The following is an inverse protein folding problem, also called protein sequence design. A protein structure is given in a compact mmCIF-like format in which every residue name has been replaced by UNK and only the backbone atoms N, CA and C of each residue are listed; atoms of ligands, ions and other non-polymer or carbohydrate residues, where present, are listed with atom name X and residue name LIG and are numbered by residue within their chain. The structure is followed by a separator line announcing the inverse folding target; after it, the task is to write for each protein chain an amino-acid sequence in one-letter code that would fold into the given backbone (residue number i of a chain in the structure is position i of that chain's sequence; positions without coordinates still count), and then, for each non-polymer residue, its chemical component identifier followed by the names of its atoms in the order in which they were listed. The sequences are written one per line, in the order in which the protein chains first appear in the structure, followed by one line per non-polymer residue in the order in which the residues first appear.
data_IF_613714510487
#
_entry.id   IF_613714510487
#
_cell.length_a   1.000
_cell.length_b   1.000
_cell.length_c   1.000
_cell.angle_alpha   90.00
_cell.angle_beta   90.00
_cell.angle_gamma   90.00
#
_symmetry.space_group_name_H-M   'P 1'
#
loop_
_entity.id
_entity.type
_entity.pdbx_description
1 polymer ?
#
# COMPACT_ATOMS: atom_id res chain seq x y z
N UNK A 1 -27.14 6.17 16.52
CA UNK A 1 -26.83 6.79 15.79
C UNK A 1 -27.27 7.19 14.61
N UNK A 2 -28.18 7.80 13.89
CA UNK A 2 -28.10 7.67 12.35
C UNK A 2 -27.17 8.85 11.70
N UNK A 3 -26.33 8.19 11.12
CA UNK A 3 -25.17 9.35 10.75
C UNK A 3 -26.18 9.81 9.24
N UNK A 4 -26.37 11.06 9.06
CA UNK A 4 -26.96 11.88 8.20
C UNK A 4 -25.63 12.17 7.19
N UNK A 5 -25.43 10.96 6.37
CA UNK A 5 -24.49 11.08 4.93
C UNK A 5 -24.64 11.96 3.74
N UNK A 6 -26.01 12.54 4.11
CA UNK A 6 -26.30 13.10 2.61
C UNK A 6 -26.20 14.50 2.41
N UNK A 7 -25.81 15.02 3.92
CA UNK A 7 -25.30 16.28 3.92
C UNK A 7 -23.89 16.34 4.08
N UNK A 8 -23.18 17.20 3.06
CA UNK A 8 -21.55 17.27 3.55
C UNK A 8 -20.91 17.14 4.86
N UNK A 9 -19.66 16.63 5.31
CA UNK A 9 -19.65 16.10 6.33
C UNK A 9 -17.90 16.94 6.53
N UNK A 10 -16.88 17.01 7.82
CA UNK A 10 -15.38 16.65 7.56
C UNK A 10 -15.14 15.69 8.25
N UNK A 11 -14.70 15.13 7.78
CA UNK A 11 -13.72 13.30 8.18
C UNK A 11 -12.41 13.86 8.45
N UNK A 12 -12.14 13.46 9.68
CA UNK A 12 -10.86 13.36 10.05
C UNK A 12 -9.95 11.64 10.26
N UNK A 13 -9.43 11.07 9.10
CA UNK A 13 -9.00 9.90 9.30
C UNK A 13 -7.72 9.88 9.66
N UNK A 14 -7.44 8.58 10.60
CA UNK A 14 -6.05 8.53 11.45
C UNK A 14 -5.53 7.76 11.36
N UNK A 15 -4.35 7.64 10.46
CA UNK A 15 -3.75 6.23 10.11
C UNK A 15 -1.91 6.35 10.62
N UNK A 16 -1.59 5.15 11.73
CA UNK A 16 -0.47 5.33 12.03
C UNK A 16 0.38 3.86 11.42
N UNK A 17 0.89 3.23 10.26
CA UNK A 17 1.15 1.91 9.81
C UNK A 17 2.57 2.47 8.51
N UNK A 18 2.49 1.08 8.06
CA UNK A 18 3.39 1.40 6.57
C UNK A 18 2.89 1.79 5.27
N UNK A 19 3.59 2.20 4.48
CA UNK A 19 3.18 2.34 3.15
C UNK A 19 1.64 1.51 2.97
N UNK A 20 1.93 0.02 2.46
CA UNK A 20 0.89 -0.76 2.27
C UNK A 20 -0.39 -0.79 3.28
N UNK A 21 -0.19 -0.50 4.69
CA UNK A 21 -1.60 -0.51 5.40
C UNK A 21 -2.18 1.18 5.00
N UNK A 22 -1.46 2.23 4.79
CA UNK A 22 -2.13 3.38 4.36
C UNK A 22 -2.99 3.11 2.85
N UNK A 23 -2.44 2.89 2.21
CA UNK A 23 -3.31 2.42 0.94
C UNK A 23 -4.44 1.50 1.10
N UNK A 24 -4.29 0.28 2.21
CA UNK A 24 -5.30 -0.32 2.23
C UNK A 24 -6.94 0.29 3.28
N UNK A 25 -6.48 1.79 3.64
CA UNK A 25 -7.56 2.42 4.00
C UNK A 25 -7.87 3.04 2.22
N UNK A 26 -7.60 3.09 1.06
CA UNK A 26 -8.03 4.55 0.35
C UNK A 26 -9.37 3.66 -0.22
N UNK A 27 -9.78 2.27 0.07
CA UNK A 27 -11.26 2.12 -0.04
C UNK A 27 -12.24 2.25 0.89
N UNK A 28 -11.89 2.98 1.81
CA UNK A 28 -12.66 3.91 3.12
C UNK A 28 -13.04 5.20 2.33
N UNK A 29 -11.83 5.74 2.12
CA UNK A 29 -11.90 7.49 1.55
C UNK A 29 -12.50 7.60 0.00
N UNK A 30 -12.24 6.42 -1.14
CA UNK A 30 -13.23 6.26 -2.11
C UNK A 30 -14.76 6.07 -1.64
N UNK A 31 -14.55 5.39 -0.81
CA UNK A 31 -16.55 4.97 -0.18
C UNK A 31 -16.94 6.40 0.26
N UNK A 32 -16.55 7.08 1.23
CA UNK A 32 -16.73 8.47 1.52
C UNK A 32 -17.09 9.50 0.69
N UNK A 33 -16.13 9.78 -0.70
CA UNK A 33 -16.13 10.56 -1.76
C UNK A 33 -17.47 10.12 -2.45
N UNK A 34 -17.69 8.63 -2.37
CA UNK A 34 -18.75 8.06 -3.40
C UNK A 34 -20.25 8.44 -2.76
N UNK A 35 -20.41 8.66 -1.20
CA UNK A 35 -21.31 9.07 -0.71
C UNK A 35 -21.94 9.98 -1.01
N UNK A 36 -20.86 11.05 -1.01
CA UNK A 36 -20.81 12.66 -1.71
C UNK A 36 -19.67 13.49 -1.43
N UNK A 37 -19.25 13.49 -2.77
CA UNK A 37 -18.51 14.32 -3.15
C UNK A 37 -18.10 15.16 -2.48
N UNK A 38 -18.78 16.11 -1.96
CA UNK A 38 -18.52 17.38 -1.23
C UNK A 38 -17.91 17.15 0.55
N UNK A 39 -17.78 15.83 0.71
CA UNK A 39 -17.36 15.82 1.67
C UNK A 39 -15.89 16.01 1.97
N UNK A 40 -15.72 16.74 3.15
CA UNK A 40 -14.06 17.09 3.27
C UNK A 40 -13.43 15.62 4.11
N UNK A 41 -12.03 15.33 3.46
CA UNK A 41 -11.45 14.27 4.19
C UNK A 41 -10.05 14.93 4.84
N UNK A 42 -9.72 14.90 6.11
CA UNK A 42 -8.34 15.18 6.37
C UNK A 42 -7.51 14.24 7.00
N UNK A 43 -6.66 13.92 6.42
CA UNK A 43 -5.84 12.91 6.76
C UNK A 43 -4.46 13.03 7.53
N UNK A 44 -4.52 12.42 8.94
CA UNK A 44 -3.30 12.45 9.70
C UNK A 44 -2.45 11.11 9.66
N UNK A 45 -1.53 11.21 8.90
CA UNK A 45 -0.31 10.20 8.76
C UNK A 45 0.81 10.51 9.90
N UNK A 46 1.51 9.22 9.77
CA UNK A 46 2.94 9.29 10.79
C UNK A 46 4.14 9.83 9.49
N UNK A 47 4.98 10.46 9.86
CA UNK A 47 5.90 11.30 8.74
C UNK A 47 6.93 10.70 7.94
N UNK A 48 6.70 8.91 8.32
CA UNK A 48 7.36 7.94 7.42
C UNK A 48 6.13 7.66 6.31
N UNK A 49 5.22 8.25 6.25
CA UNK A 49 4.53 7.71 5.22
C UNK A 49 3.69 9.36 4.48
N UNK A 50 3.81 9.77 5.10
CA UNK A 50 3.56 11.30 4.44
C UNK A 50 3.71 11.58 2.80
N UNK A 51 4.92 10.88 2.49
CA UNK A 51 5.08 11.25 0.75
C UNK A 51 4.12 10.56 -0.01
N UNK A 52 3.91 9.46 0.43
CA UNK A 52 2.78 8.72 -0.14
C UNK A 52 1.25 9.13 0.09
N UNK A 53 1.15 9.76 0.71
CA UNK A 53 -0.41 11.32 0.43
C UNK A 53 -0.83 11.87 -0.61
N UNK A 54 0.40 12.53 -0.95
CA UNK A 54 0.83 13.59 -2.34
C UNK A 54 0.44 12.94 -3.64
N UNK A 55 0.31 11.48 -3.58
CA UNK A 55 -0.31 10.51 -4.70
C UNK A 55 -1.19 10.05 -4.73
N UNK A 56 -1.74 9.85 -3.37
CA UNK A 56 -3.24 9.17 -3.06
C UNK A 56 -4.69 10.33 -3.67
N UNK A 57 -5.55 9.55 -3.86
CA UNK A 57 -7.08 10.31 -4.68
C UNK A 57 -7.88 10.43 -3.68
N UNK A 58 -8.65 11.62 -3.70
CA UNK A 58 -9.98 11.34 -2.66
C UNK A 58 -9.22 12.09 -1.61
N UNK A 59 -8.28 13.14 -1.46
CA UNK A 59 -7.84 13.27 -0.47
C UNK A 59 -7.87 14.99 -0.08
N UNK A 60 -8.66 15.61 0.68
CA UNK A 60 -8.59 17.33 0.59
C UNK A 60 -7.48 17.76 1.43
N UNK A 61 -7.00 17.31 2.12
CA UNK A 61 -6.43 18.05 3.09
C UNK A 61 -5.62 16.80 3.84
N UNK A 62 -4.05 16.90 4.42
CA UNK A 62 -3.44 15.87 5.15
C UNK A 62 -2.10 16.72 6.10
N UNK A 63 -1.58 15.92 7.32
CA UNK A 63 -1.04 16.43 8.14
C UNK A 63 -0.24 15.57 8.76
N UNK A 64 0.82 15.69 8.96
CA UNK A 64 1.68 14.99 9.23
C UNK A 64 1.81 15.06 10.82
N UNK A 65 2.08 13.35 11.54
CA UNK A 65 2.16 13.57 12.92
C UNK A 65 3.41 13.33 13.17
N UNK A 66 4.25 13.40 13.70
CA UNK A 66 5.75 13.09 14.13
C UNK A 66 5.65 11.36 14.92
N UNK A 67 6.89 10.76 14.18
CA UNK A 67 6.83 9.25 14.62
C UNK A 67 7.96 8.86 16.21
N UNK A 68 8.56 9.90 16.22
CA UNK A 68 9.39 10.02 17.28
C UNK A 68 8.85 10.83 18.50
N UNK A 69 9.07 10.02 20.00
CA UNK A 69 8.74 11.05 21.18
C UNK A 69 7.68 10.65 22.23
N UNK A 70 6.95 11.11 22.94
CA UNK A 70 6.06 10.75 23.99
C UNK A 70 4.88 10.76 22.69
N UNK A 71 4.02 9.90 22.51
CA UNK A 71 3.12 10.02 21.60
C UNK A 71 2.04 10.56 22.38
N UNK A 72 1.36 10.17 23.71
CA UNK A 72 0.59 10.50 23.83
C UNK A 72 0.86 12.68 24.44
N UNK A 73 1.70 12.87 24.21
CA UNK A 73 2.19 14.60 24.33
C UNK A 73 1.89 15.48 23.07
N UNK A 74 2.49 14.45 21.91
CA UNK A 74 2.42 14.45 20.21
C UNK A 74 0.68 15.13 20.32
N UNK A 75 0.28 13.43 20.63
CA UNK A 75 -1.21 13.70 20.53
C UNK A 75 -1.84 14.84 20.69
N UNK A 76 -1.51 15.14 21.77
CA UNK A 76 -2.39 16.61 22.74
C UNK A 76 -1.85 17.52 22.20
N UNK A 77 -0.98 18.18 21.54
CA UNK A 77 -0.60 19.23 20.82
C UNK A 77 -1.02 19.31 19.56
N UNK A 78 -1.67 17.92 18.58
CA UNK A 78 -1.42 18.12 17.78
C UNK A 78 -2.80 18.02 17.35
N UNK A 79 -3.27 17.44 18.12
CA UNK A 79 -5.38 17.12 18.57
C UNK A 79 -5.79 18.40 18.38
N UNK A 80 -4.97 19.18 19.75
CA UNK A 80 -5.39 20.60 20.50
C UNK A 80 -5.23 21.53 18.90
N UNK A 81 -4.06 21.34 18.33
CA UNK A 81 -3.77 22.86 17.00
C UNK A 81 -4.61 22.21 15.95
N UNK A 82 -5.63 21.00 15.82
CA UNK A 82 -6.35 20.69 14.42
C UNK A 82 -7.45 20.74 14.83
N UNK A 83 -8.39 21.16 16.21
CA UNK A 83 -9.37 20.98 17.32
C UNK A 83 -10.33 21.89 16.41
N UNK A 84 -9.59 23.31 16.18
CA UNK A 84 -10.22 24.14 15.55
C UNK A 84 -10.73 23.89 13.82
N UNK A 85 -10.86 22.85 13.05
CA UNK A 85 -11.23 22.73 12.04
C UNK A 85 -12.68 21.84 12.32
N UNK A 86 -12.64 21.56 13.98
CA UNK A 86 -14.54 21.32 14.18
C UNK A 86 -14.82 19.80 13.05
N UNK A 87 -13.80 18.87 13.61
CA UNK A 87 -14.26 17.26 12.81
C UNK A 87 -15.89 16.99 13.18
N UNK A 88 -16.89 16.46 12.12
CA UNK A 88 -18.19 15.81 12.35
C UNK A 88 -17.78 14.53 12.67
N UNK A 89 -16.86 13.73 12.00
CA UNK A 89 -16.84 12.51 12.30
C UNK A 89 -14.83 12.32 12.02
N UNK A 90 -14.43 11.27 13.08
CA UNK A 90 -12.86 10.46 13.08
C UNK A 90 -12.72 9.47 13.00
N UNK A 91 -11.84 8.73 12.12
CA UNK A 91 -12.21 7.47 12.12
C UNK A 91 -11.03 6.91 12.40
N UNK A 92 -9.93 6.02 13.37
CA UNK A 92 -8.55 5.73 13.10
C UNK A 92 -8.53 4.33 12.66
N UNK A 93 -8.15 4.57 11.25
CA UNK A 93 -8.13 3.35 10.49
C UNK A 93 -6.93 2.34 10.39
N UNK A 94 -6.63 2.05 11.62
CA UNK A 94 -5.66 1.21 11.76
C UNK A 94 -6.03 0.07 11.98
N UNK A 95 -5.44 -1.23 11.66
CA UNK A 95 -5.91 -2.43 11.49
C UNK A 95 -5.64 -3.10 12.73
N UNK A 96 -4.95 -2.21 13.67
CA UNK A 96 -5.20 -2.88 14.72
C UNK A 96 -5.58 -2.02 16.33
N UNK A 97 -6.18 -2.74 17.30
CA UNK A 97 -6.45 -1.92 18.23
C UNK A 97 -5.39 -1.59 19.34
N UNK A 98 -5.48 -0.22 19.75
CA UNK A 98 -4.58 0.47 20.47
C UNK A 98 -5.03 1.94 20.77
N UNK A 99 -4.16 2.15 21.97
CA UNK A 99 -4.84 3.48 22.99
C UNK A 99 -4.84 4.48 21.84
N UNK A 100 -3.62 4.85 20.88
CA UNK A 100 -3.70 5.79 20.06
C UNK A 100 -5.07 5.91 19.68
N UNK A 101 -5.52 4.88 19.35
CA UNK A 101 -6.79 5.17 18.19
C UNK A 101 -8.26 5.70 18.88
N UNK A 102 -8.37 5.64 20.31
CA UNK A 102 -9.42 6.10 21.04
C UNK A 102 -8.90 7.92 21.19
N UNK A 103 -7.75 7.61 21.65
CA UNK A 103 -7.17 8.82 22.13
C UNK A 103 -6.97 10.15 21.53
N UNK A 104 -6.55 10.01 20.17
CA UNK A 104 -5.81 11.35 19.05
C UNK A 104 -7.48 11.57 18.66
N UNK A 105 -8.29 11.16 18.25
CA UNK A 105 -9.72 11.49 18.26
C UNK A 105 -10.40 12.18 18.96
N UNK A 106 -10.56 11.66 20.13
CA UNK A 106 -10.90 12.29 20.91
C UNK A 106 -10.58 13.92 21.50
N UNK A 107 -8.85 13.86 22.05
CA UNK A 107 -8.34 15.63 21.43
C UNK A 107 -8.39 16.28 20.23
N UNK A 108 -8.79 15.73 19.19
CA UNK A 108 -9.25 16.10 17.96
C UNK A 108 -10.20 16.92 18.16
N UNK A 109 -11.62 16.06 19.26
CA UNK A 109 -12.72 16.76 19.54
C UNK A 109 -14.14 16.66 18.78
N UNK A 110 -13.19 15.65 17.59
CA UNK A 110 -14.71 15.22 16.75
C UNK A 110 -15.94 14.31 17.20
N UNK A 111 -16.98 15.05 17.10
CA UNK A 111 -18.18 14.54 17.31
C UNK A 111 -18.28 12.94 17.45
N UNK A 112 -18.48 12.84 16.50
CA UNK A 112 -18.27 11.11 16.14
C UNK A 112 -16.73 10.34 16.11
N UNK A 113 -16.45 9.54 16.88
CA UNK A 113 -15.28 8.90 16.67
C UNK A 113 -15.37 7.15 16.28
N UNK A 114 -15.10 6.84 15.87
CA UNK A 114 -15.38 5.66 14.95
C UNK A 114 -13.77 4.50 15.36
N UNK A 115 -13.94 3.90 15.79
CA UNK A 115 -12.83 3.37 15.95
C UNK A 115 -13.16 1.39 16.32
N UNK A 116 -11.57 0.85 15.74
CA UNK A 116 -12.13 -0.52 16.34
C UNK A 116 -11.77 -0.99 17.69
N UNK A 117 -12.48 -1.52 18.53
CA UNK A 117 -12.62 -1.75 19.94
C UNK A 117 -12.22 -3.54 19.80
N UNK A 118 -11.45 -4.38 20.90
CA UNK A 118 -11.61 -5.69 21.07
C UNK A 118 -12.03 -6.15 22.50
N UNK A 119 -12.33 -7.49 22.76
CA UNK A 119 -12.92 -8.09 23.75
C UNK A 119 -11.58 -7.28 25.16
N UNK A 120 -10.60 -7.23 24.98
CA UNK A 120 -9.45 -6.49 25.97
C UNK A 120 -9.91 -4.86 26.13
N UNK A 121 -10.66 -4.94 27.42
CA UNK A 121 -10.86 -3.32 27.33
C UNK A 121 -9.96 -2.39 27.65
N UNK A 122 -9.85 -1.24 27.48
CA UNK A 122 -8.25 -0.14 27.23
C UNK A 122 -8.71 0.78 28.50
N UNK A 123 -7.96 2.00 28.90
CA UNK A 123 -8.09 2.97 29.46
C UNK A 123 -8.95 4.08 28.49
N UNK A 124 -8.54 3.71 26.87
CA UNK A 124 -9.02 4.76 25.94
C UNK A 124 -10.17 4.58 25.56
N UNK A 125 -10.96 3.44 25.46
CA UNK A 125 -12.02 2.71 24.91
C UNK A 125 -13.78 3.72 24.86
N UNK A 126 -13.44 4.16 26.53
CA UNK A 126 -14.48 5.10 26.53
C UNK A 126 -14.20 6.60 25.77
N UNK A 127 -13.55 6.96 24.84
CA UNK A 127 -13.19 7.93 24.01
C UNK A 127 -13.75 7.46 22.64
N UNK A 128 -14.01 6.28 22.58
CA UNK A 128 -14.55 5.51 21.10
C UNK A 128 -16.01 5.62 21.35
N UNK A 129 -16.76 6.73 20.72
CA UNK A 129 -18.32 6.82 20.91
C UNK A 129 -19.24 6.30 19.67
N UNK A 130 -18.23 5.52 18.66
CA UNK A 130 -19.12 4.65 17.64
C UNK A 130 -18.08 3.31 17.16
N UNK A 131 -17.82 2.30 18.43
CA UNK A 131 -16.94 1.29 18.20
C UNK A 131 -17.40 0.10 17.19
N UNK A 132 -16.78 -0.33 16.41
CA UNK A 132 -16.26 -1.53 15.60
C UNK A 132 -15.82 -2.48 15.93
N UNK A 133 -16.69 -3.79 16.08
CA UNK A 133 -15.89 -4.58 16.64
C UNK A 133 -14.67 -5.54 15.62
N UNK A 134 -13.84 -5.70 16.84
CA UNK A 134 -12.42 -6.05 16.12
C UNK A 134 -12.60 -7.85 15.93
N UNK A 135 -12.81 -8.13 14.64
CA UNK A 135 -12.53 -9.45 14.46
C UNK A 135 -11.10 -10.08 13.88
N UNK A 136 -10.75 -10.96 14.51
CA UNK A 136 -9.05 -11.54 14.40
C UNK A 136 -9.31 -11.68 13.30
N UNK A 137 -8.48 -10.84 12.29
CA UNK A 137 -8.19 -11.07 10.85
C UNK A 137 -8.04 -13.05 10.19
N UNK A 138 -8.92 -13.77 9.67
CA UNK A 138 -8.69 -14.55 9.41
C UNK A 138 -8.96 -14.09 7.64
N UNK A 139 -8.95 -12.42 7.24
CA UNK A 139 -9.22 -11.78 6.48
C UNK A 139 -8.19 -10.67 5.78
N UNK A 140 -8.25 -10.22 4.47
CA UNK A 140 -7.59 -9.24 4.43
C UNK A 140 -7.70 -8.14 4.83
N UNK A 141 -6.92 -7.20 4.71
CA UNK A 141 -6.23 -5.90 5.24
C UNK A 141 -7.36 -5.03 4.88
N UNK A 142 -8.10 -4.99 3.95
CA UNK A 142 -8.96 -3.88 3.52
C UNK A 142 -10.55 -4.15 4.18
N UNK A 143 -10.38 -5.68 4.66
CA UNK A 143 -11.85 -5.66 5.33
C UNK A 143 -11.91 -4.73 6.17
N UNK A 144 -10.76 -4.58 7.39
CA UNK A 144 -11.30 -3.73 8.38
C UNK A 144 -11.86 -2.03 7.97
N UNK A 145 -11.74 -1.89 6.23
CA UNK A 145 -12.47 -1.00 6.05
C UNK A 145 -13.46 -1.05 5.74
N UNK A 146 -13.94 -2.68 5.20
CA UNK A 146 -15.16 -3.25 5.34
C UNK A 146 -15.80 -2.86 6.83
N UNK A 147 -15.93 -3.16 7.90
CA UNK A 147 -16.25 -2.92 8.69
C UNK A 147 -16.72 -1.51 9.67
N UNK A 148 -15.93 -0.63 8.85
CA UNK A 148 -16.43 0.82 9.14
C UNK A 148 -17.38 0.98 7.93
N UNK A 149 -16.98 0.64 6.71
CA UNK A 149 -18.33 0.54 5.79
C UNK A 149 -19.68 0.24 6.12
N UNK A 150 -19.63 -0.80 6.43
CA UNK A 150 -21.09 -1.73 6.95
C UNK A 150 -21.96 -0.98 8.16
N UNK A 151 -20.64 0.37 9.11
CA UNK A 151 -21.50 1.12 9.90
C UNK A 151 -22.24 2.10 9.33
N UNK A 152 -21.46 2.79 8.00
CA UNK A 152 -21.67 3.76 7.48
C UNK A 152 -22.91 3.56 6.11
N UNK A 153 -23.10 2.48 5.68
CA UNK A 153 -23.94 1.39 4.97
C UNK A 153 -23.92 0.21 4.84
N UNK A 154 -24.94 0.01 5.75
CA UNK A 154 -25.43 -1.72 6.28
C UNK A 154 -25.07 -2.59 4.81
N UNK A 155 -25.77 -1.95 3.70
CA UNK A 155 -25.95 -2.80 2.28
C UNK A 155 -24.44 -3.35 1.88
N UNK A 156 -23.35 -3.16 2.53
CA UNK A 156 -21.62 -3.62 1.79
C UNK A 156 -21.73 -4.72 2.11
N UNK A 157 -21.80 -6.07 1.38
CA UNK A 157 -20.84 -7.20 2.04
C UNK A 157 -19.51 -7.37 1.69
N UNK A 158 -18.91 -6.54 0.54
CA UNK A 158 -17.56 -6.49 -0.04
C UNK A 158 -17.15 -5.65 -0.29
N UNK A 159 -15.88 -5.24 -0.61
CA UNK A 159 -15.26 -4.04 -1.20
C UNK A 159 -15.48 -4.10 -2.85
N UNK A 160 -15.98 -3.04 -3.62
CA UNK A 160 -15.92 -3.37 -4.56
C UNK A 160 -14.74 -2.93 -5.53
N UNK A 161 -14.44 -3.56 -6.46
CA UNK A 161 -12.90 -3.31 -7.22
C UNK A 161 -13.19 -1.69 -7.32
N UNK A 162 -14.16 -0.69 -7.69
CA UNK A 162 -14.27 0.75 -8.39
C UNK A 162 -13.28 1.65 -6.85
N UNK A 163 -13.75 0.75 -5.88
CA UNK A 163 -13.00 1.02 -4.55
C UNK A 163 -11.51 1.36 -4.08
N UNK A 164 -11.00 0.40 -4.41
CA UNK A 164 -9.14 0.07 -4.40
C UNK A 164 -9.00 1.17 -4.95
N UNK A 165 -7.29 0.63 -3.95
CA UNK A 165 -6.85 1.83 -3.88
C UNK A 165 -6.24 2.49 -5.31
N UNK A 166 -5.77 3.72 -5.85
CA UNK A 166 -5.68 4.09 -6.75
C UNK A 166 -4.76 5.30 -6.27
N UNK A 167 -3.34 5.71 -7.04
CA UNK A 167 -2.45 6.26 -6.61
C UNK A 167 -2.44 7.29 -8.31
N UNK A 168 -2.41 8.72 -7.87
CA UNK A 168 -2.33 9.49 -9.29
C UNK A 168 -0.43 8.71 -10.36
N UNK A 169 -0.71 8.79 -11.74
CA UNK A 169 0.09 8.31 -12.15
C UNK A 169 1.09 9.17 -12.56
N UNK A 170 2.23 8.91 -12.33
CA UNK A 170 3.36 9.73 -12.37
C UNK A 170 4.06 9.64 -13.97
N UNK A 171 4.42 10.37 -14.72
CA UNK A 171 5.17 10.32 -15.79
C UNK A 171 6.50 10.48 -15.91
N UNK A 172 7.14 8.87 -16.17
CA UNK A 172 7.98 8.61 -16.90
C UNK A 172 8.60 8.59 -17.92
N UNK A 173 9.62 9.17 -18.35
CA UNK A 173 10.30 9.37 -20.01
C UNK A 173 10.26 7.23 -20.15
N UNK A 174 9.57 6.76 -21.12
CA UNK A 174 10.34 5.74 -21.17
C UNK A 174 10.74 5.31 -22.77
N UNK A 175 11.82 5.59 -22.95
CA UNK A 175 12.84 5.27 -23.74
C UNK A 175 13.51 4.00 -24.23
N UNK A 176 13.09 3.31 -23.67
CA UNK A 176 13.43 2.25 -24.05
C UNK A 176 12.05 0.86 -24.30
N UNK A 177 12.85 0.64 -25.76
CA UNK A 177 12.36 -0.31 -26.61
C UNK A 177 11.46 -1.73 -26.17
N UNK A 178 12.74 -2.29 -24.88
CA UNK A 178 12.56 -3.58 -24.55
C UNK A 178 11.37 -3.61 -23.50
N UNK A 179 10.76 -5.01 -22.97
CA UNK A 179 9.43 -5.16 -21.93
C UNK A 179 10.71 -4.69 -20.52
N UNK A 180 10.20 -3.94 -20.15
CA UNK A 180 10.63 -3.43 -18.95
C UNK A 180 10.33 -4.01 -17.42
N UNK A 181 11.21 -4.70 -16.59
CA UNK A 181 11.13 -5.11 -15.46
C UNK A 181 11.30 -4.22 -14.10
N UNK A 182 10.35 -3.76 -13.36
CA UNK A 182 10.84 -3.53 -12.44
C UNK A 182 11.57 -4.96 -11.16
N UNK A 183 12.46 -4.64 -10.58
CA UNK A 183 12.61 -5.64 -9.60
C UNK A 183 13.52 -4.54 -8.16
N UNK A 184 12.73 -5.04 -6.82
CA UNK A 184 13.34 -4.23 -5.82
C UNK A 184 14.40 -5.76 -5.23
N UNK A 185 15.69 -4.71 -4.68
CA UNK A 185 16.62 -5.72 -3.59
C UNK A 185 16.24 -5.05 -2.35
N UNK A 186 15.64 -4.09 -2.02
CA UNK A 186 15.65 -3.96 0.01
C UNK A 186 14.23 -3.96 -0.07
N UNK A 187 14.27 -5.10 1.22
CA UNK A 187 13.39 -5.00 1.98
C UNK A 187 13.32 -5.18 3.67
N UNK A 188 12.45 -5.17 4.09
CA UNK A 188 12.67 -4.83 5.38
C UNK A 188 12.45 -6.31 6.27
N UNK A 189 12.26 -7.59 5.56
CA UNK A 189 12.11 -9.11 6.26
C UNK A 189 12.75 -10.16 5.20
N UNK A 190 14.17 -10.13 5.62
CA UNK A 190 14.61 -11.43 4.49
C UNK A 190 13.40 -13.12 4.23
N UNK A 191 12.84 -13.15 4.79
CA UNK A 191 11.76 -14.49 3.97
C UNK A 191 10.87 -13.53 2.71
N UNK A 192 10.92 -12.04 2.64
CA UNK A 192 10.24 -11.69 1.31
C UNK A 192 11.32 -11.44 0.42
N UNK A 193 12.70 -11.27 0.78
CA UNK A 193 13.82 -11.72 -0.36
C UNK A 193 14.49 -12.98 -0.83
N UNK A 194 13.90 -13.09 -2.21
CA UNK A 194 14.40 -13.90 -3.29
C UNK A 194 16.21 -13.66 -3.35
N UNK A 195 16.90 -15.09 -3.28
CA UNK A 195 18.22 -14.99 -3.66
C UNK A 195 19.00 -14.42 -4.92
N UNK A 196 19.56 -13.16 -5.28
CA UNK A 196 20.05 -13.02 -6.29
C UNK A 196 20.51 -13.81 -7.35
N UNK A 197 20.94 -14.88 -7.18
CA UNK A 197 21.50 -15.84 -7.86
C UNK A 197 20.15 -16.34 -8.71
N UNK A 198 18.63 -16.90 -8.00
CA UNK A 198 17.94 -17.56 -8.46
C UNK A 198 16.84 -15.41 -9.53
N UNK A 199 17.26 -14.67 -9.11
CA UNK A 199 16.57 -13.67 -9.66
C UNK A 199 17.38 -13.69 -10.95
N UNK A 200 18.71 -13.83 -10.98
CA UNK A 200 19.74 -13.49 -12.11
C UNK A 200 19.47 -14.87 -13.46
N UNK A 201 19.30 -15.92 -12.80
CA UNK A 201 18.74 -17.19 -13.20
C UNK A 201 17.89 -17.14 -14.03
N UNK A 202 16.57 -17.05 -13.15
CA UNK A 202 15.15 -16.36 -14.01
C UNK A 202 15.39 -15.45 -14.84
N UNK A 203 15.41 -14.10 -14.60
CA UNK A 203 15.36 -13.32 -15.70
C UNK A 203 16.40 -13.14 -16.96
N UNK A 204 18.03 -14.42 -16.73
CA UNK A 204 18.78 -14.48 -17.97
C UNK A 204 17.89 -15.62 -18.92
N UNK A 205 17.43 -16.62 -18.36
CA UNK A 205 16.08 -17.25 -18.88
C UNK A 205 15.14 -16.67 -19.33
N UNK A 206 14.84 -15.81 -19.23
CA UNK A 206 13.54 -15.06 -19.84
C UNK A 206 13.87 -14.24 -20.60
N UNK A 207 15.45 -13.99 -20.50
CA UNK A 207 16.01 -12.93 -22.04
C UNK A 207 15.88 -13.69 -23.29
N UNK A 208 16.38 -14.70 -22.99
CA UNK A 208 16.90 -16.00 -24.36
C UNK A 208 15.74 -15.96 -25.07
N UNK A 209 14.35 -15.31 -24.79
CA UNK A 209 13.05 -15.43 -25.02
C UNK A 209 12.75 -13.93 -25.29
N UNK A 210 12.32 -13.10 -24.39
CA UNK A 210 11.82 -11.76 -24.67
C UNK A 210 13.19 -10.88 -24.43
N UNK A 211 13.13 -9.78 -24.96
CA UNK A 211 13.72 -8.75 -24.96
C UNK A 211 13.06 -7.65 -23.93
N UNK A 212 14.20 -7.92 -23.03
CA UNK A 212 13.85 -7.30 -21.24
C UNK A 212 14.50 -6.41 -21.11
N UNK A 213 14.65 -5.04 -20.07
CA UNK A 213 15.27 -4.31 -19.88
C UNK A 213 14.89 -4.57 -18.23
N UNK A 214 16.22 -4.53 -17.42
CA UNK A 214 15.79 -4.48 -15.92
C UNK A 214 16.30 -3.10 -14.96
N UNK A 215 15.20 -3.03 -14.47
CA UNK A 215 15.70 -1.75 -13.49
C UNK A 215 15.38 -2.37 -11.88
N UNK A 216 16.71 -2.43 -10.99
CA UNK A 216 17.13 -2.80 -10.09
C UNK A 216 16.94 -1.95 -9.38
N UNK A 217 15.28 -1.81 -8.31
CA UNK A 217 15.55 -0.59 -7.49
C UNK A 217 16.35 -1.16 -5.83
N UNK A 218 16.79 -0.15 -5.34
CA UNK A 218 17.63 -0.26 -4.09
C UNK A 218 17.47 1.34 -3.22
N UNK A 219 17.92 0.66 -1.89
CA UNK A 219 18.05 2.11 -0.98
C UNK A 219 19.51 1.99 -1.46
N UNK A 220 20.16 3.20 -0.41
CA UNK A 220 21.47 3.10 -0.79
C UNK A 220 22.27 2.64 0.11
N UNK A 221 21.44 1.83 1.81
CA UNK A 221 22.11 0.91 2.28
C UNK A 221 22.15 -0.35 1.94
N UNK A 222 21.35 -0.57 0.71
CA UNK A 222 21.69 -1.93 0.15
C UNK A 222 22.16 -1.65 -1.06
N UNK A 223 23.23 -0.87 -1.64
CA UNK A 223 23.69 -0.83 -3.20
C UNK A 223 24.46 -1.96 -3.43
N UNK A 224 25.28 -2.81 -2.73
CA UNK A 224 25.87 -3.91 -3.07
C UNK A 224 25.09 -4.78 -3.64
N UNK A 225 24.05 -5.27 -2.52
CA UNK A 225 23.02 -6.27 -3.14
C UNK A 225 22.54 -6.00 -4.69
N UNK A 226 22.49 -4.65 -5.14
CA UNK A 226 22.42 -4.13 -6.08
C UNK A 226 23.32 -4.69 -7.57
N UNK A 227 24.56 -3.80 -6.84
CA UNK A 227 25.83 -4.42 -7.55
C UNK A 227 26.14 -6.25 -8.11
N UNK A 228 25.77 -7.14 -6.96
CA UNK A 228 25.86 -7.90 -7.15
C UNK A 228 24.71 -8.50 -8.05
N UNK A 229 23.40 -8.21 -7.93
CA UNK A 229 22.14 -8.92 -8.82
C UNK A 229 22.96 -8.24 -10.49
N UNK A 230 23.85 -6.79 -10.39
CA UNK A 230 23.66 -6.34 -11.56
C UNK A 230 24.56 -7.42 -12.40
N UNK A 231 26.10 -7.72 -11.93
CA UNK A 231 27.44 -8.56 -11.93
C UNK A 231 26.47 -10.30 -12.69
N UNK A 232 25.60 -10.42 -11.77
CA UNK A 232 25.09 -11.70 -12.38
C UNK A 232 23.80 -11.89 -13.91
N UNK A 233 23.33 -10.68 -13.61
CA UNK A 233 22.16 -10.52 -14.87
C UNK A 233 23.26 -10.23 -16.16
N UNK A 234 23.06 -11.49 -17.57
CA UNK A 234 23.27 -10.89 -18.62
C UNK A 234 22.49 -10.51 -19.93
N UNK A 235 22.59 -9.29 -19.26
CA UNK A 235 21.35 -8.39 -19.92
C UNK A 235 21.19 -7.49 -19.75
N UNK A 236 20.42 -6.04 -20.30
CA UNK A 236 20.72 -4.73 -20.02
C UNK A 236 20.22 -4.78 -18.82
N UNK A 237 20.30 -3.92 -17.55
CA UNK A 237 19.67 -3.49 -16.61
C UNK A 237 20.45 -2.02 -16.01
N UNK A 238 19.79 -1.41 -15.21
CA UNK A 238 19.77 0.01 -14.39
C UNK A 238 20.04 -0.73 -12.71
N UNK A 239 20.61 0.27 -12.12
CA UNK A 239 20.59 -0.07 -10.43
C UNK A 239 19.84 1.90 -10.17
N UNK A 240 18.51 1.60 -9.84
CA UNK A 240 18.14 2.39 -9.46
C UNK A 240 17.90 3.05 -8.28
N UNK A 241 18.93 3.66 -7.31
CA UNK A 241 18.68 4.67 -6.51
C UNK A 241 18.23 6.15 -6.22
N UNK A 242 16.51 6.07 -6.57
CA UNK A 242 15.71 7.31 -6.52
C UNK A 242 15.96 8.20 -6.05
N UNK A 243 16.30 9.30 -5.70
CA UNK A 243 15.92 10.17 -5.09
C UNK A 243 15.15 10.96 -4.31
N UNK A 244 13.83 10.49 -4.61
CA UNK A 244 12.68 11.33 -4.48
C UNK A 244 11.65 10.04 -4.37
N UNK A 245 10.74 9.70 -3.67
CA UNK A 245 9.25 8.76 -3.77
C UNK A 245 8.46 8.92 -4.84
N UNK A 246 8.60 10.15 -5.68
CA UNK A 246 7.85 10.50 -6.62
C UNK A 246 8.46 9.58 -7.76
N UNK A 247 10.04 10.16 -7.76
CA UNK A 247 10.63 8.93 -9.11
C UNK A 247 10.36 7.65 -8.94
N UNK A 248 10.50 7.01 -7.48
CA UNK A 248 10.15 5.60 -7.20
C UNK A 248 8.77 5.40 -7.75
N UNK A 249 8.13 6.54 -7.22
CA UNK A 249 6.61 6.06 -8.05
C UNK A 249 6.62 6.09 -9.46
N UNK A 250 6.99 6.65 -10.15
CA UNK A 250 7.40 7.04 -11.63
C UNK A 250 7.91 5.66 -12.57
N UNK A 251 9.17 5.05 -11.46
CA UNK A 251 9.76 4.24 -12.74
C UNK A 251 8.74 2.69 -11.68
N UNK A 252 7.97 2.64 -11.05
CA UNK A 252 7.05 1.78 -10.70
C UNK A 252 6.16 1.53 -11.86
N UNK A 253 5.33 3.08 -11.96
CA UNK A 253 4.00 3.31 -13.10
C UNK A 253 5.16 2.90 -14.68
N UNK A 254 5.95 3.13 -14.90
CA UNK A 254 6.89 3.16 -16.57
C UNK A 254 7.32 1.79 -16.69
N UNK A 255 7.59 0.93 -15.44
CA UNK A 255 7.64 -0.57 -16.09
C UNK A 255 6.57 -1.04 -16.29
N UNK A 256 6.77 -2.62 -17.31
CA UNK A 256 5.78 -2.87 -17.98
C UNK A 256 5.33 -4.09 -16.76
N UNK A 257 5.90 -4.65 -16.28
CA UNK A 257 6.21 -5.79 -15.28
C UNK A 257 6.87 -5.43 -13.73
N UNK A 258 6.35 -5.37 -12.85
CA UNK A 258 6.90 -5.42 -11.15
C UNK A 258 7.00 -6.89 -10.79
N UNK A 259 8.42 -7.62 -10.70
CA UNK A 259 8.59 -8.47 -10.19
C UNK A 259 8.98 -8.70 -8.73
N UNK A 260 8.60 -8.86 -7.71
CA UNK A 260 8.30 -8.52 -6.29
C UNK A 260 8.18 -9.44 -4.94
N UNK A 261 9.00 -9.22 -3.67
CA UNK A 261 8.35 -10.04 -2.93
C UNK A 261 7.37 -8.91 -2.26
N UNK A 262 6.39 -9.74 -1.29
CA UNK A 262 5.50 -8.71 -0.33
C UNK A 262 6.66 -7.84 0.61
N UNK A 263 5.48 -6.51 -0.01
CA UNK A 263 5.98 -5.41 0.61
C UNK A 263 5.42 -3.89 -0.12
N UNK A 264 5.80 -2.71 -0.17
CA UNK A 264 5.65 -1.62 -0.11
C UNK A 264 5.16 -1.39 -1.45
N UNK A 265 6.34 -2.11 -2.47
CA UNK A 265 6.43 -2.05 -4.12
C UNK A 265 5.44 -2.60 -4.37
N UNK A 266 4.74 -3.71 -3.99
CA UNK A 266 3.52 -4.55 -4.30
C UNK A 266 2.48 -3.93 -4.43
N UNK A 267 1.71 -3.34 -3.25
CA UNK A 267 0.84 -2.50 -2.94
C UNK A 267 0.75 -1.65 -3.83
N UNK A 268 1.81 -0.36 -4.08
CA UNK A 268 1.56 0.36 -5.04
C UNK A 268 2.10 -0.08 -6.72
N UNK A 269 2.62 -0.85 -6.97
CA UNK A 269 2.35 -1.45 -8.24
C UNK A 269 0.51 -2.10 -8.80
N UNK A 270 0.04 -2.65 -7.57
CA UNK A 270 -1.57 -2.47 -7.15
C UNK A 270 -2.17 -1.19 -7.81
N UNK A 271 -1.88 -0.73 -6.73
CA UNK A 271 -2.14 0.82 -6.83
C UNK A 271 -2.35 2.12 -7.96
N UNK A 272 -1.26 1.88 -8.69
CA UNK A 272 -0.68 2.04 -10.11
C UNK A 272 -0.88 0.74 -11.41
N UNK A 273 -2.16 0.35 -11.09
CA UNK A 273 -2.77 -0.46 -12.21
C UNK A 273 -1.34 -1.31 -12.91
N UNK A 274 -0.07 -1.97 -12.70
CA UNK A 274 0.83 -1.99 -12.72
C UNK A 274 0.40 -3.45 -13.01
N UNK A 275 1.03 -4.85 -14.25
CA UNK A 275 1.12 -6.25 -14.00
C UNK A 275 2.31 -6.44 -12.56
N UNK A 276 2.12 -7.58 -12.13
CA UNK A 276 3.07 -7.69 -11.29
C UNK A 276 2.98 -9.21 -10.70
N UNK A 277 4.28 -10.19 -10.64
CA UNK A 277 4.60 -11.47 -9.94
C UNK A 277 5.04 -11.09 -8.57
N UNK A 278 4.48 -11.57 -7.61
CA UNK A 278 4.52 -11.12 -6.76
C UNK A 278 5.06 -12.85 -5.66
N UNK A 279 5.96 -12.18 -4.96
CA UNK A 279 6.25 -13.68 -3.84
C UNK A 279 6.20 -13.45 -2.23
N UNK A 280 5.52 -14.28 -2.07
CA UNK A 280 4.98 -14.26 -0.38
C UNK A 280 5.66 -15.33 0.38
N UNK A 281 6.36 -14.97 1.57
CA UNK A 281 7.46 -15.99 2.36
C UNK A 281 6.97 -15.33 3.85
N UNK A 282 5.98 -16.38 4.29
CA UNK A 282 6.26 -16.20 5.98
C UNK A 282 4.77 -15.28 6.20
N UNK A 283 4.36 -14.82 5.46
CA UNK A 283 3.32 -13.44 5.49
C UNK A 283 1.95 -14.09 4.49
N UNK A 284 0.64 -13.60 5.05
CA UNK A 284 -0.50 -14.61 4.53
C UNK A 284 -1.24 -13.58 3.46
N UNK A 285 -1.36 -14.32 2.31
CA UNK A 285 -1.81 -13.85 0.98
C UNK A 285 -2.98 -13.66 0.78
N UNK A 286 -3.83 -14.48 1.74
CA UNK A 286 -5.07 -13.95 2.25
C UNK A 286 -5.26 -12.59 2.90
N UNK A 287 -4.49 -11.97 3.85
CA UNK A 287 -4.44 -10.74 4.19
C UNK A 287 -3.92 -9.61 3.96
N UNK A 288 -2.49 -9.85 2.83
CA UNK A 288 -1.71 -8.94 2.55
C UNK A 288 -1.80 -9.09 0.80
N UNK A 289 -2.40 -10.00 -0.03
CA UNK A 289 -2.37 -9.81 -0.88
C UNK A 289 -2.73 -8.18 -1.62
N UNK A 290 -1.83 -8.06 -3.01
CA UNK A 290 -2.31 -6.09 -3.61
C UNK A 290 -3.99 -6.50 -4.62
N UNK A 291 -4.14 -5.46 -4.24
CA UNK A 291 -5.63 -5.18 -4.49
C UNK A 291 -6.04 -4.60 -5.98
N UNK A 292 -5.97 -5.53 -6.48
CA UNK A 292 -5.75 -5.66 -8.44
C UNK A 292 -5.94 -7.31 -8.83
N UNK A 293 -6.14 -7.16 -10.18
CA UNK A 293 -6.37 -8.62 -11.29
C UNK A 293 -5.48 -8.70 -12.18
N UNK A 294 -4.16 -7.64 -11.91
CA UNK A 294 -2.89 -7.67 -12.73
C UNK A 294 -2.11 -8.61 -11.84
N UNK A 295 -2.30 -9.17 -10.63
CA UNK A 295 -0.81 -9.79 -10.09
C UNK A 295 -1.19 -11.50 -10.01
N UNK A 296 -0.06 -11.98 -10.16
CA UNK A 296 0.11 -13.23 -10.26
C UNK A 296 0.46 -13.45 -8.74
N UNK A 297 0.36 -14.54 -7.75
CA UNK A 297 0.72 -14.40 -6.36
C UNK A 297 1.40 -16.05 -6.58
N UNK A 298 2.55 -16.18 -5.92
CA UNK A 298 3.02 -17.03 -5.67
C UNK A 298 3.53 -17.32 -4.14
N UNK A 299 3.42 -18.28 -3.26
CA UNK A 299 3.90 -18.26 -2.25
C UNK A 299 4.50 -19.58 -1.70
N UNK A 300 5.16 -19.54 -0.64
CA UNK A 300 5.84 -20.57 0.81
C UNK A 300 4.95 -19.93 2.17
N UNK A 301 5.30 -21.00 2.87
CA UNK A 301 4.46 -20.52 4.44
C UNK A 301 5.59 -19.76 5.14
N UNK A 302 7.00 -19.67 4.53
CA UNK A 302 8.02 -19.55 5.58
C UNK A 302 8.84 -18.37 4.91
N UNK A 303 9.32 -18.63 3.57
CA UNK A 303 10.60 -18.20 2.70
C UNK A 303 10.13 -17.98 0.76
N UNK A 304 10.75 -16.84 0.44
CA UNK A 304 10.51 -17.09 -1.36
C UNK A 304 10.91 -17.79 -1.67
N UNK A 305 12.57 -18.51 -0.85
CA UNK A 305 13.45 -18.95 -1.59
C UNK A 305 13.18 -20.38 -1.55
N UNK A 306 12.24 -20.74 -1.18
CA UNK A 306 11.20 -22.10 -0.66
C UNK A 306 10.55 -22.69 -2.10
N UNK A 307 10.16 -21.19 -2.96
CA UNK A 307 9.16 -21.50 -4.15
C UNK A 307 9.87 -21.65 -5.26
N UNK A 308 10.03 -22.83 -6.13
CA UNK A 308 10.32 -23.78 -7.09
C UNK A 308 10.74 -22.73 -8.38
N UNK A 309 11.73 -22.34 -8.46
CA UNK A 309 12.46 -21.42 -9.67
C UNK A 309 11.89 -21.77 -11.01
N UNK A 310 11.51 -22.80 -11.25
CA UNK A 310 10.70 -23.05 -12.66
C UNK A 310 9.42 -22.77 -12.57
N UNK A 311 8.78 -22.31 -11.24
CA UNK A 311 7.28 -21.96 -11.23
C UNK A 311 7.49 -20.37 -11.24
N UNK A 312 8.31 -19.90 -10.67
CA UNK A 312 8.32 -18.18 -10.62
C UNK A 312 8.29 -17.88 -12.44
N UNK A 313 9.40 -19.02 -12.94
CA UNK A 313 9.61 -18.25 -13.89
C UNK A 313 8.82 -18.59 -15.14
N UNK A 314 7.87 -19.92 -14.82
CA UNK A 314 6.57 -20.28 -15.56
C UNK A 314 5.61 -19.19 -15.40
N UNK A 315 5.41 -18.52 -14.29
CA UNK A 315 4.76 -17.65 -13.72
C UNK A 315 4.59 -15.91 -14.73
N UNK A 316 6.19 -15.40 -14.34
CA UNK A 316 6.69 -14.57 -15.14
C UNK A 316 6.72 -15.07 -16.68
N UNK A 317 6.52 -16.05 -17.14
CA UNK A 317 6.71 -15.90 -19.18
C UNK A 317 5.24 -15.95 -19.06
N UNK A 318 4.04 -16.41 -18.68
CA UNK A 318 3.16 -16.47 -18.84
C UNK A 318 2.43 -14.67 -18.62
N UNK A 319 2.88 -14.22 -17.71
CA UNK A 319 2.39 -12.39 -18.03
C UNK A 319 3.28 -11.54 -19.57
N UNK A 320 4.52 -12.18 -19.07
CA UNK A 320 4.61 -10.98 -19.97
C UNK A 320 4.82 -11.81 -21.95
N UNK A 321 4.06 -13.03 -21.56
CA UNK A 321 3.20 -13.28 -23.21
C UNK A 321 1.89 -12.13 -23.38
N UNK A 322 1.09 -12.06 -21.97
CA UNK A 322 -0.10 -10.85 -21.84
C UNK A 322 0.64 -9.62 -22.32
N UNK A 323 1.74 -8.94 -21.95
CA UNK A 323 2.17 -7.76 -22.20
C UNK A 323 2.93 -7.55 -23.87
N UNK A 324 1.60 -6.89 -24.58
CA UNK A 324 1.82 -6.80 -26.31
C UNK A 324 3.02 -6.02 -25.97
N UNK A 325 4.36 -6.06 -26.86
CA UNK A 325 5.23 -5.10 -27.16
C UNK A 325 4.68 -4.04 -27.76
N UNK A 326 4.84 -2.73 -27.43
CA UNK A 326 4.21 -1.95 -28.43
C UNK A 326 5.52 -1.79 -30.00
N UNK A 327 4.75 -2.23 -30.72
CA UNK A 327 5.14 -2.52 -32.18
C UNK A 327 5.27 -0.51 -32.32
N UNK A 328 6.62 -0.07 -32.10
CA UNK A 328 7.26 0.69 -32.75
C UNK A 328 6.84 0.74 -34.38
N UNK A 329 6.17 1.58 -35.06
CA UNK A 329 6.16 1.26 -36.20
C UNK A 329 7.37 2.16 -36.69
N UNK A 330 7.54 1.47 -37.59
CA UNK A 330 8.70 1.60 -38.48
C UNK A 330 8.36 3.00 -39.34
#
# INVERSE_FOLDING_TARGET
MKLDLKKPKSFAIFVRSAYGDLLMVAPLINFIKKLNAKHKITLFVEEKNYQLVEFMVNIDEYYQIPSKGNKYLIFILHGLKYRKNKYDISIAAKTGVGTANGFFPYVLGAKIRISYVSNKKRWTDWMINCPVPYRNAIYHQQHYALGVLQLLDKNINHIPEELYPKLKKQSAKKNIKAITIFVSVSYNRSASQLKNTTIANILNQINNTHDIFVYISTLEKDIEKADDLRRLLNLKSSIETLPSFKDYLALINSSDLCFVGDGGSMHMAAALEVNQVVLFGGTSTVTWSPLNDKATILSDKSDVNNIPEQKILSALRLKLDTIKPLKLSR
#
